data_IF_649470223933
#
_entry.id   IF_649470223933
#
_cell.length_a   1.000
_cell.length_b   1.000
_cell.length_c   1.000
_cell.angle_alpha   90.00
_cell.angle_beta   90.00
_cell.angle_gamma   90.00
#
_symmetry.space_group_name_H-M   'P 1'
#
loop_
_entity.id
_entity.type
_entity.pdbx_description
1 polymer ?
#
# COMPACT_ATOMS: atom_id res chain seq x y z
N UNK A 1 -10.68 -10.73 -11.50
CA UNK A 1 -10.65 -11.12 -10.41
C UNK A 1 -8.73 -10.68 -10.29
N UNK A 2 -8.72 -9.68 -9.49
CA UNK A 2 -7.07 -9.77 -9.20
C UNK A 2 -6.47 -10.76 -7.85
N UNK A 3 -5.12 -10.99 -8.16
CA UNK A 3 -4.39 -11.78 -7.26
C UNK A 3 -4.00 -10.90 -5.93
N UNK A 4 -4.53 -11.05 -4.73
CA UNK A 4 -3.96 -10.32 -3.71
C UNK A 4 -2.76 -10.84 -3.24
N UNK A 5 -1.58 -9.79 -3.29
CA UNK A 5 -0.15 -10.16 -2.69
C UNK A 5 0.02 -9.09 -1.64
N UNK A 6 0.99 -9.78 -1.22
CA UNK A 6 1.24 -9.51 0.73
C UNK A 6 2.85 -8.59 0.72
N UNK A 7 3.13 -8.28 -0.47
CA UNK A 7 4.54 -7.70 -1.11
C UNK A 7 5.88 -8.05 -1.06
N UNK A 8 5.99 -9.50 -0.35
CA UNK A 8 7.04 -10.48 -0.18
C UNK A 8 7.25 -10.80 -2.06
N UNK A 9 8.32 -10.74 -1.72
CA UNK A 9 9.09 -11.76 -3.50
C UNK A 9 8.87 -10.56 -4.53
N UNK A 10 7.89 -11.64 -5.54
CA UNK A 10 8.07 -10.96 -6.68
C UNK A 10 6.03 -10.48 -6.87
N UNK A 11 5.38 -10.19 -7.12
CA UNK A 11 4.57 -10.28 -7.42
C UNK A 11 3.80 -11.38 -8.35
N UNK A 12 2.64 -12.22 -8.17
CA UNK A 12 2.11 -13.20 -8.94
C UNK A 12 1.32 -12.57 -10.45
N UNK A 13 1.44 -13.48 -11.41
CA UNK A 13 0.54 -12.76 -12.70
C UNK A 13 -0.89 -12.69 -12.14
N UNK A 14 -1.22 -11.80 -12.56
CA UNK A 14 -2.78 -11.57 -12.56
C UNK A 14 -2.81 -10.72 -11.25
N UNK A 15 -2.02 -10.34 -10.79
CA UNK A 15 -1.48 -9.59 -9.55
C UNK A 15 -1.84 -7.99 -9.71
N UNK A 16 -2.79 -7.24 -9.35
CA UNK A 16 -2.36 -5.98 -9.09
C UNK A 16 -1.89 -5.06 -8.32
N UNK A 17 -0.81 -4.33 -8.81
CA UNK A 17 0.18 -3.47 -7.88
C UNK A 17 0.44 -2.78 -8.59
N UNK A 18 1.74 -2.00 -7.88
CA UNK A 18 2.77 -0.66 -8.30
C UNK A 18 4.06 -1.47 -8.51
N UNK A 19 4.60 -0.33 -9.54
CA UNK A 19 5.65 -1.27 -9.95
C UNK A 19 6.93 0.32 -10.18
N UNK A 20 7.92 0.52 -9.20
CA UNK A 20 8.87 1.55 -9.79
C UNK A 20 9.61 1.99 -11.01
N UNK A 21 9.42 3.18 -11.36
CA UNK A 21 9.98 2.94 -12.62
C UNK A 21 9.88 4.69 -12.82
N UNK A 22 11.29 5.49 -13.79
CA UNK A 22 11.22 6.79 -13.89
C UNK A 22 10.70 7.93 -12.56
N UNK A 23 11.27 7.38 -11.28
CA UNK A 23 11.12 8.21 -9.93
C UNK A 23 9.50 7.76 -9.19
N UNK A 24 8.86 7.39 -10.34
CA UNK A 24 7.06 7.09 -9.72
C UNK A 24 6.78 5.65 -9.60
N UNK A 25 6.05 5.68 -8.59
CA UNK A 25 4.91 4.46 -8.63
C UNK A 25 4.15 4.14 -8.93
N UNK A 26 4.13 3.24 -10.30
CA UNK A 26 3.20 2.97 -11.80
C UNK A 26 1.93 1.82 -11.21
N UNK A 27 0.67 1.98 -11.48
CA UNK A 27 -0.35 0.89 -10.97
C UNK A 27 -0.10 0.14 -12.24
N UNK A 28 0.09 -1.49 -12.08
CA UNK A 28 0.48 -2.41 -12.91
C UNK A 28 -0.95 -3.74 -12.72
N UNK A 29 -0.88 -3.92 -13.89
CA UNK A 29 -1.54 -5.58 -13.61
C UNK A 29 -0.75 -6.94 -13.92
N UNK A 30 0.06 -7.43 -13.17
CA UNK A 30 1.38 -8.47 -14.10
C UNK A 30 0.77 -9.35 -14.81
N UNK A 31 0.89 -9.39 -16.52
CA UNK A 31 0.68 -10.48 -17.21
C UNK A 31 1.62 -11.34 -17.41
N UNK A 32 3.21 -11.01 -17.47
CA UNK A 32 3.88 -12.91 -17.16
C UNK A 32 5.12 -11.98 -16.50
N UNK A 33 5.92 -12.96 -15.77
CA UNK A 33 7.24 -12.85 -15.37
C UNK A 33 8.20 -14.12 -15.92
N UNK A 34 9.13 -13.31 -16.41
CA UNK A 34 10.09 -14.07 -17.11
C UNK A 34 12.16 -13.71 -16.30
N UNK A 35 12.77 -14.15 -16.79
CA UNK A 35 14.01 -14.46 -16.19
C UNK A 35 14.89 -12.59 -15.64
N UNK A 36 14.61 -11.91 -16.88
CA UNK A 36 14.75 -10.38 -16.80
C UNK A 36 13.68 -9.50 -16.90
N UNK A 37 12.73 -9.98 -17.52
CA UNK A 37 11.44 -8.45 -18.09
C UNK A 37 10.42 -9.32 -17.13
N UNK A 38 9.22 -8.62 -17.15
CA UNK A 38 7.95 -8.58 -16.71
C UNK A 38 6.91 -7.85 -17.46
N UNK A 39 6.20 -8.30 -18.11
CA UNK A 39 4.81 -7.86 -18.84
C UNK A 39 3.59 -7.27 -18.17
N UNK A 40 3.32 -6.27 -18.54
CA UNK A 40 2.72 -5.82 -17.50
C UNK A 40 1.65 -5.09 -18.35
N UNK A 41 0.09 -4.70 -17.84
CA UNK A 41 -0.81 -3.68 -17.95
C UNK A 41 -0.84 -2.57 -17.03
N UNK A 42 -0.04 -1.64 -18.28
CA UNK A 42 -0.33 -0.14 -17.17
C UNK A 42 -1.63 0.23 -17.08
N UNK A 43 -1.93 0.12 -16.08
CA UNK A 43 -4.10 0.72 -15.78
C UNK A 43 -3.68 2.24 -15.90
N UNK A 44 -2.86 2.98 -15.86
CA UNK A 44 -3.34 4.34 -16.04
C UNK A 44 -2.83 5.17 -17.27
N UNK A 45 -2.38 4.25 -18.36
CA UNK A 45 -1.89 4.90 -19.37
C UNK A 45 -2.83 3.45 -20.37
N UNK A 46 -3.44 2.70 -19.96
CA UNK A 46 -4.65 1.67 -20.53
C UNK A 46 -3.64 1.20 -21.53
N UNK A 47 -2.04 0.36 -21.37
CA UNK A 47 -1.17 -0.25 -22.55
C UNK A 47 -0.71 -0.99 -21.91
N UNK A 48 0.26 -2.15 -22.64
CA UNK A 48 1.12 -3.02 -22.05
C UNK A 48 2.32 -2.42 -22.23
N UNK A 49 3.61 -2.61 -21.26
CA UNK A 49 4.25 -2.29 -21.00
C UNK A 49 5.34 -3.42 -20.44
N UNK A 50 6.71 -3.07 -20.80
CA UNK A 50 7.81 -4.20 -20.55
C UNK A 50 8.89 -3.86 -19.51
N UNK A 51 8.66 -4.51 -18.33
CA UNK A 51 10.19 -3.89 -17.26
C UNK A 51 11.18 -4.60 -17.35
N UNK A 52 12.40 -4.38 -17.28
CA UNK A 52 13.49 -5.17 -17.40
C UNK A 52 14.18 -5.08 -15.90
N UNK A 53 12.87 -5.75 -15.13
CA UNK A 53 13.07 -5.41 -13.22
C UNK A 53 13.02 -6.70 -12.56
N UNK A 54 12.52 -8.48 -13.59
CA UNK A 54 12.35 -9.30 -12.48
C UNK A 54 13.54 -9.92 -11.55
N UNK A 55 14.54 -9.22 -11.49
CA UNK A 55 15.37 -9.64 -10.73
C UNK A 55 15.38 -8.40 -9.48
N UNK A 56 14.12 -7.82 -9.37
CA UNK A 56 14.72 -6.69 -8.66
C UNK A 56 12.59 -6.30 -7.46
N UNK A 57 13.16 -7.36 -6.70
CA UNK A 57 11.59 -7.44 -6.19
C UNK A 57 11.54 -6.02 -5.19
N UNK A 58 12.38 -5.25 -4.91
CA UNK A 58 12.02 -3.91 -4.47
C UNK A 58 11.48 -3.02 -5.33
N UNK A 59 11.25 -3.27 -6.35
CA UNK A 59 10.92 -2.50 -7.44
C UNK A 59 8.99 -2.38 -7.68
N UNK A 60 8.84 -3.75 -6.66
CA UNK A 60 7.53 -3.97 -6.59
C UNK A 60 6.74 -3.73 -5.35
N UNK A 61 5.48 -3.56 -5.30
CA UNK A 61 4.93 -3.50 -3.87
C UNK A 61 3.22 -3.41 -4.17
N UNK A 62 2.64 -3.80 -3.17
CA UNK A 62 1.07 -4.18 -3.55
C UNK A 62 0.66 -2.77 -3.82
N UNK A 63 -0.57 -2.51 -4.25
CA UNK A 63 -1.41 -1.44 -4.32
C UNK A 63 -1.67 -0.47 -3.37
N UNK A 64 -1.11 0.70 -3.06
CA UNK A 64 -1.27 1.38 -1.87
C UNK A 64 -3.19 2.10 -2.27
N UNK A 65 -3.89 1.22 -2.06
CA UNK A 65 -5.64 1.82 -2.17
C UNK A 65 -5.15 3.53 -1.48
N UNK A 66 -6.42 4.06 -1.48
CA UNK A 66 -6.72 5.98 -0.81
C UNK A 66 -7.34 5.40 0.55
N UNK A 67 -7.69 4.05 0.72
CA UNK A 67 -7.62 3.35 1.95
C UNK A 67 -6.51 3.61 3.08
N UNK A 68 -6.05 2.70 2.12
CA UNK A 68 -4.17 2.72 2.84
C UNK A 68 -3.69 3.68 2.94
N UNK A 69 -3.81 5.45 2.04
CA UNK A 69 -3.05 5.74 2.40
C UNK A 69 -3.88 6.90 3.60
N UNK A 70 -4.92 6.84 3.61
CA UNK A 70 -5.89 7.50 4.91
C UNK A 70 -5.43 7.12 5.93
N UNK A 71 -5.20 5.51 6.16
CA UNK A 71 -4.82 5.27 7.48
C UNK A 71 -3.43 5.44 7.84
N UNK A 72 -2.27 5.06 6.89
CA UNK A 72 -1.17 5.75 7.08
C UNK A 72 -1.23 7.20 7.28
N UNK A 73 -2.14 8.07 7.03
CA UNK A 73 -2.30 9.47 7.44
C UNK A 73 -2.68 9.44 8.41
N UNK A 74 -3.59 8.72 9.20
CA UNK A 74 -4.40 9.09 10.59
C UNK A 74 -3.52 8.83 11.58
N UNK A 75 -2.66 7.42 11.30
CA UNK A 75 -1.56 7.28 11.98
C UNK A 75 -0.86 7.82 12.28
N UNK A 76 -0.10 8.75 10.99
CA UNK A 76 1.10 9.73 11.47
C UNK A 76 0.67 11.09 12.08
N UNK A 77 -1.17 11.63 12.05
CA UNK A 77 -1.47 12.56 12.93
C UNK A 77 -1.52 11.77 14.57
N UNK A 78 -1.97 10.53 14.35
CA UNK A 78 -2.15 10.08 15.96
C UNK A 78 -0.40 10.23 16.83
N UNK A 79 0.17 9.43 16.00
CA UNK A 79 1.56 10.04 16.41
C UNK A 79 2.10 11.19 16.81
N UNK A 80 1.41 12.11 16.39
CA UNK A 80 1.91 14.09 16.28
C UNK A 80 1.01 14.25 17.46
N UNK A 81 -0.07 13.83 17.75
CA UNK A 81 -0.68 13.67 19.43
C UNK A 81 0.19 13.29 20.59
N UNK A 82 1.15 12.56 20.46
CA UNK A 82 1.50 12.00 21.33
C UNK A 82 3.18 12.20 21.79
N UNK A 83 3.54 12.63 23.24
CA UNK A 83 5.03 12.84 23.53
C UNK A 83 5.95 11.66 23.28
N UNK A 84 5.89 10.42 23.24
CA UNK A 84 6.64 9.31 22.36
C UNK A 84 6.31 8.54 21.44
N UNK A 85 6.56 9.63 20.25
CA UNK A 85 6.07 9.28 18.80
C UNK A 85 6.61 8.48 17.89
N UNK A 86 8.19 8.51 18.81
CA UNK A 86 9.33 7.38 17.85
C UNK A 86 9.21 6.40 19.27
N UNK A 87 8.66 6.01 20.12
CA UNK A 87 9.08 4.47 20.22
C UNK A 87 8.11 3.22 19.51
N UNK A 88 8.82 2.37 19.26
CA UNK A 88 8.23 1.25 18.93
C UNK A 88 6.96 0.49 19.31
N UNK A 89 6.83 0.19 21.19
CA UNK A 89 5.70 -0.12 21.32
C UNK A 89 4.86 1.27 21.31
N UNK A 90 4.72 2.42 21.65
CA UNK A 90 3.80 3.18 21.21
C UNK A 90 3.50 3.39 20.06
N UNK A 91 4.41 3.52 19.00
CA UNK A 91 4.00 3.38 17.44
C UNK A 91 3.04 2.00 17.26
N UNK A 92 3.06 0.85 17.50
CA UNK A 92 2.51 -0.07 17.71
C UNK A 92 0.99 -0.55 18.19
N UNK A 93 0.90 0.28 19.10
CA UNK A 93 0.13 0.74 19.72
C UNK A 93 -1.02 1.83 19.36
N UNK A 94 -0.34 2.77 18.61
CA UNK A 94 -1.29 3.75 17.79
C UNK A 94 -1.44 2.99 16.26
N UNK A 95 -1.30 1.87 15.94
CA UNK A 95 -1.59 1.21 14.73
C UNK A 95 -2.78 0.55 15.06
N UNK A 96 -2.49 -0.53 16.61
CA UNK A 96 -3.47 -1.71 17.00
C UNK A 96 -5.29 -0.72 17.09
N UNK A 97 -4.91 0.45 18.04
CA UNK A 97 -5.89 1.65 18.43
C UNK A 97 -6.80 2.01 16.82
N UNK A 98 -5.95 2.37 15.96
CA UNK A 98 -6.48 2.73 14.58
C UNK A 98 -7.45 1.47 14.21
N UNK A 99 -6.70 0.56 14.10
CA UNK A 99 -7.42 -0.64 13.30
C UNK A 99 -8.54 -1.10 13.90
N UNK A 100 -8.56 -1.48 15.38
CA UNK A 100 -9.76 -1.63 16.59
C UNK A 100 -11.09 -0.44 16.49
N UNK A 101 -10.51 0.93 16.13
CA UNK A 101 -11.55 2.28 15.74
C UNK A 101 -12.32 1.36 14.44
N UNK A 102 -11.20 1.38 13.04
CA UNK A 102 -11.46 1.09 12.11
C UNK A 102 -12.95 0.18 12.09
N UNK A 103 -12.27 -1.25 13.07
CA UNK A 103 -13.37 -1.96 13.07
C UNK A 103 -14.42 -2.70 14.00
N UNK A 104 -14.56 -1.05 14.34
CA UNK A 104 -15.73 -0.54 15.55
C UNK A 104 -15.87 -1.35 16.66
N UNK A 105 -14.37 -1.71 17.09
CA UNK A 105 -14.13 -2.30 18.49
C UNK A 105 -14.20 -1.88 19.59
N UNK A 106 -14.19 -0.15 19.55
CA UNK A 106 -14.36 0.79 20.59
C UNK A 106 -15.54 1.62 19.96
N UNK A 107 -16.49 1.38 20.86
CA UNK A 107 -17.65 1.99 21.23
C UNK A 107 -17.79 3.57 21.32
N UNK A 108 -18.50 4.57 20.82
CA UNK A 108 -18.36 5.81 21.02
C UNK A 108 -17.21 6.65 19.93
N UNK A 109 -16.65 5.70 19.75
CA UNK A 109 -15.62 6.39 18.06
C UNK A 109 -16.02 5.55 16.78
N UNK A 110 -15.73 6.88 15.91
CA UNK A 110 -16.13 6.06 14.37
C UNK A 110 -15.06 7.01 13.76
N UNK A 111 -14.52 6.91 12.58
CA UNK A 111 -13.54 7.24 11.93
C UNK A 111 -14.20 7.91 10.78
N UNK A 112 -14.24 9.45 10.34
CA UNK A 112 -14.98 9.88 9.29
C UNK A 112 -14.02 11.37 8.72
N UNK A 113 -14.01 11.49 7.55
CA UNK A 113 -13.55 11.55 6.39
C UNK A 113 -13.14 13.14 6.68
N UNK A 114 -14.07 14.07 7.45
CA UNK A 114 -14.18 15.48 7.91
C UNK A 114 -13.23 15.29 8.57
N UNK A 115 -12.12 16.26 8.80
CA UNK A 115 -11.16 16.98 9.51
C UNK A 115 -12.47 18.55 10.34
N UNK A 116 -13.52 18.04 11.12
CA UNK A 116 -14.01 19.02 12.11
C UNK A 116 -13.98 20.38 11.44
N UNK A 117 -14.46 21.22 11.12
CA UNK A 117 -15.08 22.23 10.53
C UNK A 117 -14.96 23.22 12.17
#
# INVERSE_FOLDING_TARGET
>A
MSIKWDGEGLPPVGCDCEIYDCETWNPVIIKYIGEKYVTTHRTDLDSEVVYCVAQRPEKFRPICTEADRRREAAIADMRNCVKNYNNTSVIHAIEQVYDAIAAGKIPGIRLTDDAGS
#
